data_IF_623723318565
#
_entry.id   IF_623723318565
#
_cell.length_a   1.000
_cell.length_b   1.000
_cell.length_c   1.000
_cell.angle_alpha   90.00
_cell.angle_beta   90.00
_cell.angle_gamma   90.00
#
_symmetry.space_group_name_H-M   'P 1'
#
loop_
_entity.id
_entity.type
_entity.pdbx_description
1 polymer ?
#
# COMPACT_ATOMS: atom_id res chain seq x y z
N UNK A 1 20.16 -11.99 1.24
CA UNK A 1 19.57 -10.78 1.60
C UNK A 1 18.14 -11.43 2.30
N UNK A 2 17.58 -10.85 3.34
CA UNK A 2 16.08 -11.52 3.76
C UNK A 2 15.72 -10.32 2.85
N UNK A 3 14.27 -11.62 2.65
CA UNK A 3 12.78 -10.62 1.64
C UNK A 3 12.19 -10.08 3.33
N UNK A 4 11.65 -9.36 2.56
CA UNK A 4 10.71 -8.71 3.58
C UNK A 4 9.44 -7.84 2.85
N UNK A 5 8.04 -8.17 3.40
CA UNK A 5 6.75 -8.45 3.33
C UNK A 5 6.27 -7.70 4.17
N UNK A 6 6.52 -7.22 5.24
CA UNK A 6 5.52 -6.65 5.83
C UNK A 6 6.50 -5.34 6.79
N UNK A 7 6.57 -4.10 6.34
CA UNK A 7 6.67 -2.95 7.05
C UNK A 7 5.73 -1.89 7.57
N UNK A 8 6.28 -1.40 8.86
CA UNK A 8 5.83 -0.31 9.78
C UNK A 8 6.58 0.77 9.00
N UNK A 9 5.68 2.08 8.51
CA UNK A 9 6.46 3.15 7.99
C UNK A 9 5.47 4.51 8.70
N UNK A 10 5.98 5.79 9.36
CA UNK A 10 5.26 6.48 9.64
C UNK A 10 5.81 7.55 8.41
N UNK A 11 4.51 7.93 7.83
CA UNK A 11 3.93 9.16 6.55
C UNK A 11 4.07 9.96 6.95
N UNK A 12 4.01 11.61 6.46
CA UNK A 12 3.98 13.14 6.93
C UNK A 12 3.99 13.60 5.79
N UNK A 13 2.90 14.23 5.15
CA UNK A 13 3.09 15.40 3.91
C UNK A 13 3.15 16.56 4.70
N UNK A 14 3.85 17.47 4.11
CA UNK A 14 4.35 18.86 4.17
C UNK A 14 2.91 19.65 4.52
N UNK A 15 3.09 20.35 5.46
CA UNK A 15 2.65 21.83 5.56
C UNK A 15 1.94 22.28 4.73
N UNK A 16 1.17 23.10 4.30
CA UNK A 16 0.82 24.31 3.65
C UNK A 16 1.52 25.51 4.06
N UNK A 17 2.32 26.31 3.41
CA UNK A 17 3.28 27.63 4.01
C UNK A 17 1.28 28.38 4.45
N UNK A 18 2.31 29.50 5.32
CA UNK A 18 1.54 30.59 5.98
C UNK A 18 1.15 31.60 5.02
N UNK A 19 0.11 32.56 5.00
CA UNK A 19 -0.23 33.94 4.22
C UNK A 19 0.14 34.94 5.34
N UNK A 20 0.65 35.60 4.96
CA UNK A 20 1.27 36.52 5.14
C UNK A 20 0.30 38.46 5.14
N UNK A 21 0.61 38.93 6.23
CA UNK A 21 -0.05 40.70 6.06
C UNK A 21 0.90 41.38 5.57
N UNK A 22 1.34 41.77 4.58
CA UNK A 22 2.11 42.96 3.81
C UNK A 22 1.06 43.88 3.34
N UNK A 23 1.75 45.24 3.18
CA UNK A 23 1.37 46.30 2.19
C UNK A 23 2.17 47.26 1.69
N UNK A 24 2.03 47.76 0.29
CA UNK A 24 2.58 47.91 -0.14
C UNK A 24 2.90 49.45 -0.23
N UNK A 25 4.61 49.96 0.44
CA UNK A 25 4.98 50.86 0.38
C UNK A 25 6.51 51.60 -0.40
N UNK A 26 6.51 52.45 -0.92
CA UNK A 26 7.56 52.38 -1.85
C UNK A 26 6.78 54.31 -2.13
N UNK A 27 8.34 54.63 -2.67
CA UNK A 27 8.59 56.42 -2.73
C UNK A 27 7.15 56.70 -3.07
N UNK A 28 6.73 57.90 -2.49
CA UNK A 28 5.40 58.36 -3.61
C UNK A 28 3.94 57.79 -3.39
N UNK A 29 3.75 56.55 -3.21
CA UNK A 29 2.89 55.83 -2.51
C UNK A 29 2.70 55.38 -0.94
N UNK A 30 2.55 56.73 -0.20
CA UNK A 30 2.73 56.15 1.36
C UNK A 30 1.33 55.51 1.77
N UNK A 31 -0.04 55.37 0.67
CA UNK A 31 -0.91 54.84 1.24
C UNK A 31 -1.15 53.43 -0.08
N UNK A 32 -0.32 52.57 -0.09
CA UNK A 32 -0.27 51.45 -0.92
C UNK A 32 -1.38 50.48 -0.32
N UNK A 33 -1.82 49.75 -1.28
CA UNK A 33 -2.69 48.46 -0.93
C UNK A 33 -2.01 46.86 -0.50
N UNK A 34 -3.63 46.29 -0.10
CA UNK A 34 -2.91 45.12 0.45
C UNK A 34 -1.65 44.48 -0.61
N UNK A 35 -0.38 43.78 -0.52
CA UNK A 35 0.05 42.93 -0.67
C UNK A 35 0.76 41.18 -0.27
N UNK A 36 0.41 41.21 0.63
CA UNK A 36 0.74 39.99 1.25
C UNK A 36 0.28 38.89 0.31
N UNK A 37 1.31 37.79 0.09
CA UNK A 37 1.06 36.52 -0.69
C UNK A 37 0.55 35.72 -0.49
N UNK A 38 0.15 34.21 -1.13
CA UNK A 38 -0.19 33.57 -0.57
C UNK A 38 0.88 32.58 0.14
N UNK A 39 0.86 31.70 0.73
CA UNK A 39 1.65 30.24 0.68
C UNK A 39 1.04 29.19 0.03
N UNK A 40 2.64 28.34 -0.22
CA UNK A 40 2.33 27.40 -0.88
C UNK A 40 1.70 25.96 -0.62
N UNK A 41 1.29 25.34 -0.89
CA UNK A 41 0.80 23.84 -0.76
C UNK A 41 1.62 23.02 -0.14
N UNK A 42 1.70 22.66 0.70
CA UNK A 42 2.65 21.08 1.32
C UNK A 42 2.80 20.25 0.13
N UNK A 43 3.87 19.46 0.10
CA UNK A 43 4.10 18.53 -0.87
C UNK A 43 3.65 16.69 -0.12
N UNK A 44 3.48 16.38 -1.13
CA UNK A 44 2.26 15.26 -0.63
C UNK A 44 3.36 13.66 -0.91
N UNK A 45 2.98 12.25 -0.23
CA UNK A 45 3.98 11.59 -0.36
C UNK A 45 3.03 10.31 -1.28
N UNK A 46 3.46 10.10 -1.75
CA UNK A 46 2.80 8.99 -3.17
C UNK A 46 3.81 8.06 -3.25
N UNK A 47 2.89 6.69 -3.62
CA UNK A 47 3.71 5.36 -3.74
C UNK A 47 3.77 5.29 -5.03
N UNK A 48 4.51 4.81 -6.27
CA UNK A 48 4.41 4.18 -7.45
C UNK A 48 4.98 3.17 -7.75
N UNK A 49 4.35 2.34 -7.91
CA UNK A 49 4.02 0.90 -8.37
C UNK A 49 5.62 0.75 -9.54
N UNK A 50 6.25 -0.22 -9.44
CA UNK A 50 7.95 -0.35 -10.00
C UNK A 50 8.07 -2.29 -10.27
N UNK A 51 7.91 -2.61 -11.44
CA UNK A 51 8.24 -3.89 -11.84
C UNK A 51 9.68 -4.24 -11.27
N UNK A 52 10.13 -3.25 -11.30
CA UNK A 52 11.81 -4.16 -11.01
C UNK A 52 12.20 -3.96 -9.59
N UNK A 53 11.65 -3.72 -8.47
CA UNK A 53 11.20 -4.20 -7.19
C UNK A 53 10.38 -5.44 -7.07
N UNK A 54 11.25 -6.42 -6.13
CA UNK A 54 11.02 -7.74 -5.62
C UNK A 54 10.27 -7.65 -4.29
N UNK A 55 11.17 -6.42 -3.39
CA UNK A 55 10.78 -6.35 -1.67
C UNK A 55 10.54 -5.44 -1.55
N UNK A 56 10.37 -4.83 -0.21
CA UNK A 56 10.33 -3.74 0.33
C UNK A 56 11.63 -3.62 1.70
N UNK A 57 12.36 -4.12 0.80
CA UNK A 57 13.68 -3.99 1.33
C UNK A 57 13.86 -2.75 1.80
N UNK A 58 14.40 -1.94 0.48
CA UNK A 58 14.21 -0.29 0.37
C UNK A 58 13.59 0.68 1.47
N UNK A 59 12.61 0.22 1.30
CA UNK A 59 11.74 0.73 2.64
C UNK A 59 11.83 0.60 4.00
N UNK A 60 13.10 -0.58 4.63
CA UNK A 60 12.81 -1.04 5.80
C UNK A 60 14.34 0.14 6.34
N UNK A 61 15.22 0.43 5.57
CA UNK A 61 16.20 1.92 6.54
C UNK A 61 15.37 3.20 6.49
N UNK A 62 14.19 2.97 5.87
CA UNK A 62 13.71 4.20 6.40
C UNK A 62 12.45 4.10 7.50
N UNK A 63 12.36 4.60 8.39
CA UNK A 63 11.75 4.84 9.50
C UNK A 63 10.45 5.98 9.52
N UNK A 64 10.62 6.55 9.10
CA UNK A 64 9.55 8.10 8.37
C UNK A 64 10.11 8.45 7.18
N UNK A 65 9.11 8.78 6.49
CA UNK A 65 8.89 9.19 5.06
C UNK A 65 7.94 10.48 5.16
N UNK A 66 8.90 11.68 4.79
CA UNK A 66 8.50 13.28 5.18
C UNK A 66 8.48 13.86 3.33
N UNK A 67 7.51 14.70 3.17
CA UNK A 67 7.18 15.56 2.27
C UNK A 67 7.48 16.78 2.48
N UNK A 68 7.89 17.75 1.50
CA UNK A 68 8.34 19.09 2.49
C UNK A 68 7.01 19.71 2.31
N UNK A 69 7.18 20.62 3.23
CA UNK A 69 6.42 21.78 3.69
C UNK A 69 6.33 22.81 2.57
N UNK A 70 5.20 23.79 2.57
CA UNK A 70 5.10 25.03 1.51
C UNK A 70 5.62 25.98 1.77
N UNK A 71 6.37 27.07 1.09
CA UNK A 71 7.15 28.22 1.78
C UNK A 71 5.61 29.18 1.98
N UNK A 72 6.09 29.89 2.81
CA UNK A 72 5.31 31.00 3.46
C UNK A 72 4.80 31.93 2.18
N UNK A 73 3.92 33.11 2.15
CA UNK A 73 4.00 34.42 1.44
C UNK A 73 4.96 34.79 1.85
N UNK A 74 5.13 36.04 0.82
CA UNK A 74 5.96 36.96 1.05
C UNK A 74 5.54 38.55 0.60
N UNK A 75 5.90 40.02 1.09
CA UNK A 75 5.53 40.83 0.36
C UNK A 75 5.53 40.87 -1.01
N UNK A 76 4.58 42.24 -1.27
CA UNK A 76 5.14 42.27 -3.24
C UNK A 76 4.10 41.34 -4.02
N UNK A 77 3.03 40.07 -3.05
CA UNK A 77 2.00 39.80 -3.83
C UNK A 77 3.06 38.74 -4.78
N UNK A 78 4.14 38.01 -4.07
CA UNK A 78 4.93 36.63 -3.75
C UNK A 78 4.44 35.83 -3.17
N UNK A 79 3.77 34.76 -4.10
CA UNK A 79 3.64 33.83 -3.40
C UNK A 79 4.45 32.79 -2.77
N UNK A 80 4.39 31.79 -1.88
CA UNK A 80 5.03 30.95 -1.42
C UNK A 80 5.45 29.64 -2.30
N UNK A 81 6.81 29.27 -2.42
CA UNK A 81 7.00 27.63 -3.63
C UNK A 81 5.66 26.61 -2.83
N UNK A 82 5.23 25.88 -3.94
CA UNK A 82 4.40 24.61 -3.23
C UNK A 82 6.19 23.55 -2.76
N UNK A 83 5.71 22.99 -1.70
CA UNK A 83 6.29 21.67 -0.94
C UNK A 83 6.19 20.71 -2.49
N UNK A 84 7.94 20.01 -2.63
CA UNK A 84 7.81 18.86 -3.52
C UNK A 84 7.23 17.74 -2.50
N UNK A 85 6.38 17.10 -3.73
CA UNK A 85 5.85 15.61 -3.75
C UNK A 85 7.27 14.20 -3.20
N UNK A 86 6.96 14.00 -2.42
CA UNK A 86 7.99 12.56 -2.12
C UNK A 86 7.21 11.48 -2.60
N UNK A 87 8.26 10.73 -3.93
CA UNK A 87 7.68 9.87 -4.60
C UNK A 87 8.51 8.43 -4.02
N UNK A 88 7.88 7.69 -3.97
CA UNK A 88 8.46 6.04 -3.23
C UNK A 88 7.66 4.95 -4.18
N UNK A 89 9.17 4.50 -4.36
CA UNK A 89 8.64 3.23 -5.32
C UNK A 89 8.31 1.95 -4.14
N UNK A 90 7.60 0.96 -4.82
CA UNK A 90 7.31 0.34 -4.48
C UNK A 90 6.89 -1.07 -5.08
N UNK A 91 7.06 -2.65 -4.86
CA UNK A 91 6.79 -3.54 -5.91
C UNK A 91 5.49 -3.45 -5.89
N UNK A 92 5.25 -4.24 -7.02
CA UNK A 92 3.71 -4.59 -7.53
C UNK A 92 2.93 -5.52 -6.43
N UNK A 93 1.67 -5.37 -6.06
CA UNK A 93 0.73 -5.92 -5.23
C UNK A 93 1.68 -5.49 -3.85
N UNK A 94 1.76 -4.35 -3.58
CA UNK A 94 1.80 -3.69 -2.27
C UNK A 94 0.75 -3.28 -2.12
N UNK A 95 -0.06 -3.59 -0.74
CA UNK A 95 -1.03 -2.90 0.11
C UNK A 95 -0.75 -2.16 1.18
N UNK A 96 -1.46 -0.87 1.18
CA UNK A 96 -0.91 -0.35 2.34
C UNK A 96 -2.34 0.31 3.42
N UNK A 97 -1.77 0.07 4.38
CA UNK A 97 -3.15 -0.21 5.67
C UNK A 97 -2.66 0.80 6.92
N UNK A 98 -3.39 1.77 6.85
CA UNK A 98 -3.51 2.33 8.13
C UNK A 98 -3.47 1.63 9.49
N UNK A 99 -2.61 1.75 10.22
CA UNK A 99 -2.47 0.68 11.26
C UNK A 99 -3.35 1.36 12.34
N UNK A 100 -4.21 2.66 12.42
CA UNK A 100 -5.26 3.21 13.54
C UNK A 100 -6.14 2.22 13.40
N UNK A 101 -6.82 2.64 12.02
CA UNK A 101 -8.35 2.09 11.45
C UNK A 101 -8.30 1.13 11.08
N UNK A 102 -7.02 0.33 10.67
CA UNK A 102 -6.90 -0.74 9.87
C UNK A 102 -7.59 -0.85 8.26
N UNK A 103 -7.93 0.09 7.64
CA UNK A 103 -8.27 0.56 6.48
C UNK A 103 -7.18 0.64 5.65
N UNK A 104 -7.75 -0.13 4.57
CA UNK A 104 -6.59 -0.12 3.26
C UNK A 104 -6.99 1.29 2.76
N UNK A 105 -5.34 1.61 2.19
CA UNK A 105 -5.26 3.57 1.89
C UNK A 105 -4.76 3.14 0.11
N UNK A 106 -4.42 2.27 0.27
CA UNK A 106 -4.13 1.71 -1.35
C UNK A 106 -3.58 0.19 -1.59
N UNK A 107 -3.80 -0.14 -2.46
CA UNK A 107 -3.63 -1.53 -2.96
C UNK A 107 -2.55 -1.14 -4.80
N UNK A 108 -1.62 -1.34 -4.61
CA UNK A 108 -0.76 -1.07 -6.23
C UNK A 108 -0.45 -2.32 -6.95
N UNK A 109 -1.60 -2.79 -7.57
CA UNK A 109 -0.94 -4.23 -8.51
C UNK A 109 -0.64 -3.70 -9.98
N UNK A 110 -0.30 -2.10 -10.60
CA UNK A 110 0.34 -2.42 -11.78
C UNK A 110 1.04 -1.23 -11.97
N UNK A 111 1.95 -1.74 -12.98
CA UNK A 111 3.20 -0.76 -12.69
C UNK A 111 3.06 0.82 -13.72
N UNK A 112 3.71 1.76 -12.54
CA UNK A 112 3.70 2.77 -12.88
C UNK A 112 2.17 3.57 -11.88
N UNK A 113 1.53 2.46 -11.59
CA UNK A 113 -0.18 3.07 -10.79
C UNK A 113 0.71 3.86 -9.54
N UNK A 114 0.14 5.02 -9.64
CA UNK A 114 0.39 5.93 -8.38
C UNK A 114 -0.61 6.23 -7.56
N UNK A 115 0.00 5.96 -6.34
CA UNK A 115 -1.08 6.43 -4.89
C UNK A 115 -0.58 7.31 -4.01
N UNK A 116 -1.39 8.44 -3.79
CA UNK A 116 -1.54 9.30 -2.46
C UNK A 116 -1.69 8.47 -1.35
N UNK A 117 -0.65 8.69 -0.62
CA UNK A 117 -0.77 7.38 0.68
C UNK A 117 -0.77 8.90 2.36
N UNK A 118 -0.62 9.94 1.73
CA UNK A 118 -0.54 11.12 2.80
C UNK A 118 -0.71 12.45 1.82
N UNK A 119 -1.64 12.88 1.88
CA UNK A 119 -1.86 14.62 1.26
C UNK A 119 -1.45 15.71 1.43
N UNK A 120 -0.79 16.81 0.89
CA UNK A 120 -0.21 17.98 1.53
C UNK A 120 -1.47 18.96 2.29
N UNK A 121 -0.86 19.83 2.97
CA UNK A 121 -1.49 20.78 3.46
C UNK A 121 -1.78 21.96 2.63
N UNK A 122 -2.81 22.72 2.19
CA UNK A 122 -2.78 24.09 1.65
C UNK A 122 -2.55 25.16 2.06
N UNK A 123 -2.06 26.02 1.15
CA UNK A 123 -1.21 27.03 1.46
C UNK A 123 -2.11 27.89 2.00
N UNK A 124 -1.82 29.20 3.03
CA UNK A 124 -2.90 30.11 3.70
C UNK A 124 -2.90 31.23 3.11
N UNK A 125 -4.38 31.86 2.44
CA UNK A 125 -4.34 33.10 1.58
C UNK A 125 -3.60 34.43 2.45
N UNK A 126 -2.90 35.47 1.73
CA UNK A 126 -2.31 36.42 2.09
C UNK A 126 -3.69 37.58 2.27
N UNK A 127 -3.34 38.56 3.04
CA UNK A 127 -4.68 40.09 3.01
C UNK A 127 -4.39 39.93 1.60
N UNK A 128 -4.02 40.09 0.57
CA UNK A 128 -4.50 40.98 -0.51
C UNK A 128 -5.69 39.92 -1.17
N UNK A 129 -5.25 39.15 -1.01
CA UNK A 129 -6.76 38.42 -0.97
C UNK A 129 -7.95 38.41 -0.61
N UNK A 130 -8.30 39.79 0.69
CA UNK A 130 -9.51 39.42 1.41
C UNK A 130 -9.63 41.13 1.25
N UNK A 131 -8.97 41.76 0.05
CA UNK A 131 -9.41 42.85 -0.15
C UNK A 131 -10.57 42.96 -1.06
N UNK A 132 -11.60 43.73 -0.37
CA UNK A 132 -12.72 44.22 -1.04
C UNK A 132 -13.62 45.74 -1.33
N UNK A 133 -14.44 45.81 -1.77
CA UNK A 133 -15.14 47.01 -1.82
C UNK A 133 -15.18 48.02 -0.55
N UNK A 134 -15.82 46.92 0.45
CA UNK A 134 -16.42 47.40 1.76
C UNK A 134 -15.02 46.84 3.05
N UNK A 135 -13.70 46.59 2.17
CA UNK A 135 -12.61 46.39 3.03
C UNK A 135 -11.53 46.19 2.39
N UNK A 136 -10.69 47.83 2.25
CA UNK A 136 -9.72 48.44 1.19
C UNK A 136 -8.28 47.95 1.68
N UNK A 137 -8.27 47.86 3.07
CA UNK A 137 -7.10 47.68 3.79
C UNK A 137 -6.76 46.35 4.78
N UNK A 138 -7.52 45.16 4.41
CA UNK A 138 -7.64 44.12 5.14
C UNK A 138 -6.12 43.44 6.03
N UNK A 139 -6.13 43.55 7.36
CA UNK A 139 -5.48 42.97 8.20
C UNK A 139 -5.57 41.78 8.52
N UNK A 140 -6.22 40.65 7.41
CA UNK A 140 -6.18 39.19 7.76
C UNK A 140 -5.34 38.32 6.87
N UNK A 141 -5.07 37.26 7.26
CA UNK A 141 -3.83 36.56 6.60
C UNK A 141 -4.97 35.09 6.95
N UNK A 142 -4.62 34.02 6.02
CA UNK A 142 -4.52 32.46 7.14
C UNK A 142 -3.40 31.95 7.01
N UNK A 143 -2.95 30.88 8.11
CA UNK A 143 -2.39 29.86 8.24
C UNK A 143 -2.69 28.63 6.63
N UNK A 144 -1.38 28.43 6.59
CA UNK A 144 -0.93 26.83 5.69
C UNK A 144 -2.10 25.77 6.95
N UNK A 145 -2.46 24.65 6.40
CA UNK A 145 -3.25 23.95 6.77
C UNK A 145 -1.72 22.75 7.17
N UNK A 146 -2.10 21.73 8.08
CA UNK A 146 -1.40 20.92 8.24
C UNK A 146 -1.55 19.90 7.18
N UNK A 147 -0.49 18.78 7.19
CA UNK A 147 -0.49 17.96 6.13
C UNK A 147 -0.93 16.46 6.95
N UNK A 148 -1.48 15.58 6.16
CA UNK A 148 -1.86 14.35 6.52
C UNK A 148 -0.43 13.86 7.30
N UNK A 149 -1.19 12.96 8.56
CA UNK A 149 -0.02 12.15 8.88
C UNK A 149 -0.67 11.10 9.32
N UNK A 150 0.40 9.72 8.61
CA UNK A 150 -0.67 8.63 9.14
C UNK A 150 0.59 7.00 9.72
N UNK A 151 0.19 6.66 10.32
CA UNK A 151 1.30 5.47 10.60
C UNK A 151 0.63 4.07 10.06
N UNK A 152 1.50 3.41 8.61
CA UNK A 152 1.18 2.68 7.69
C UNK A 152 1.70 1.52 8.03
N UNK A 153 1.12 0.44 7.45
CA UNK A 153 1.85 -0.98 7.10
C UNK A 153 2.03 -1.33 6.00
N UNK A 154 2.92 -1.41 5.05
CA UNK A 154 3.26 -1.76 3.93
C UNK A 154 3.29 -3.46 3.84
N UNK A 155 2.41 -3.83 3.10
CA UNK A 155 1.88 -5.49 2.82
C UNK A 155 2.10 -5.76 1.35
N UNK A 156 3.16 -6.75 1.42
CA UNK A 156 3.13 -7.34 0.20
C UNK A 156 2.65 -8.15 -0.09
N UNK A 157 1.47 -8.38 -1.35
CA UNK A 157 0.46 -9.52 -1.45
C UNK A 157 0.97 -10.73 -2.20
N UNK A 158 1.95 -10.54 -3.32
CA UNK A 158 2.21 -11.39 -4.02
C UNK A 158 3.72 -12.06 -3.40
N UNK A 159 3.36 -13.23 -3.19
CA UNK A 159 4.45 -13.96 -2.73
C UNK A 159 5.48 -14.44 -3.80
N UNK A 160 4.74 -15.21 -5.01
CA UNK A 160 5.46 -15.49 -6.20
C UNK A 160 4.34 -15.71 -7.19
N UNK A 161 4.56 -15.61 -8.68
CA UNK A 161 4.00 -15.81 -9.81
C UNK A 161 3.33 -17.66 -10.19
N UNK A 162 4.51 -18.31 -9.47
CA UNK A 162 4.22 -19.43 -9.87
C UNK A 162 4.87 -20.35 -8.10
N UNK A 163 4.06 -21.75 -8.24
CA UNK A 163 4.09 -21.85 -6.52
C UNK A 163 4.58 -23.29 -6.99
N UNK A 164 5.79 -24.07 -6.36
CA UNK A 164 6.31 -25.51 -6.47
C UNK A 164 5.33 -26.07 -5.80
N UNK A 165 4.46 -27.14 -5.97
CA UNK A 165 4.28 -28.53 -5.20
C UNK A 165 4.39 -29.51 -5.70
N UNK A 166 4.35 -30.33 -4.92
CA UNK A 166 4.66 -32.07 -4.61
C UNK A 166 4.88 -32.44 -3.38
N UNK A 167 5.62 -34.04 -3.51
CA UNK A 167 5.68 -34.55 -2.78
C UNK A 167 6.91 -34.51 -1.75
N UNK A 168 7.73 -34.48 -0.70
CA UNK A 168 8.87 -34.95 -0.11
C UNK A 168 9.74 -35.22 -1.17
N UNK A 169 10.86 -34.67 -1.17
CA UNK A 169 12.01 -35.67 -2.25
C UNK A 169 11.20 -35.19 -3.67
N UNK A 170 10.73 -34.73 -4.25
CA UNK A 170 10.32 -35.16 -5.50
C UNK A 170 11.24 -33.85 -6.32
N UNK A 171 12.29 -33.06 -5.83
CA UNK A 171 13.33 -32.47 -5.97
C UNK A 171 13.11 -31.06 -6.26
N UNK A 172 12.02 -30.16 -5.93
CA UNK A 172 11.80 -29.23 -6.01
C UNK A 172 12.51 -27.85 -5.72
N UNK A 173 13.08 -28.39 -4.43
CA UNK A 173 14.25 -27.62 -4.16
C UNK A 173 15.65 -27.44 -4.53
N UNK A 174 15.55 -28.73 -5.37
CA UNK A 174 17.10 -28.58 -6.32
C UNK A 174 16.72 -27.72 -7.77
N UNK A 175 15.31 -28.03 -8.54
CA UNK A 175 14.79 -27.47 -9.42
C UNK A 175 15.27 -25.99 -9.17
N UNK A 176 14.61 -25.43 -7.87
CA UNK A 176 14.12 -23.99 -7.39
C UNK A 176 16.10 -23.27 -7.56
N UNK A 177 17.46 -24.32 -7.07
CA UNK A 177 18.54 -23.57 -7.34
C UNK A 177 19.14 -23.70 -8.57
N UNK A 178 18.89 -24.38 -9.70
CA UNK A 178 19.06 -24.52 -10.47
C UNK A 178 18.39 -23.51 -11.91
N UNK A 179 17.33 -23.10 -11.40
CA UNK A 179 16.85 -22.20 -12.45
C UNK A 179 17.06 -20.69 -12.03
N UNK A 180 17.38 -20.57 -10.69
CA UNK A 180 17.44 -19.16 -10.05
C UNK A 180 18.83 -18.20 -10.34
N UNK A 181 18.29 -17.56 -10.93
CA UNK A 181 19.34 -16.10 -11.64
C UNK A 181 20.36 -16.07 -10.51
N UNK A 182 20.07 -15.61 -8.84
CA UNK A 182 21.11 -15.82 -8.09
C UNK A 182 20.65 -16.78 -7.20
N UNK A 183 21.27 -16.97 -6.10
CA UNK A 183 21.09 -17.70 -4.89
C UNK A 183 19.65 -17.70 -4.46
N UNK A 184 18.83 -18.77 -4.37
CA UNK A 184 18.07 -18.69 -3.65
C UNK A 184 17.59 -17.76 -2.45
N UNK A 185 16.67 -17.03 -2.31
CA UNK A 185 16.42 -16.25 -1.56
C UNK A 185 15.49 -16.73 -0.32
N UNK A 186 16.01 -17.20 1.21
CA UNK A 186 15.39 -17.65 2.01
C UNK A 186 14.20 -16.39 2.45
N UNK A 187 12.43 -16.45 2.60
CA UNK A 187 11.68 -15.65 3.43
C UNK A 187 11.14 -15.57 4.76
N UNK A 188 11.54 -14.84 5.41
CA UNK A 188 11.86 -15.19 6.86
C UNK A 188 9.72 -14.48 7.27
N UNK A 189 9.35 -15.22 6.62
CA UNK A 189 8.05 -14.80 7.13
C UNK A 189 7.17 -14.56 8.78
N UNK A 190 6.84 -14.02 9.58
CA UNK A 190 6.96 -14.17 10.80
C UNK A 190 5.69 -15.02 11.45
N UNK A 191 5.24 -15.50 10.46
CA UNK A 191 3.82 -16.52 10.81
C UNK A 191 4.26 -18.13 9.89
N UNK A 192 5.59 -17.92 9.32
CA UNK A 192 5.68 -19.32 8.62
C UNK A 192 6.88 -20.12 10.23
N UNK A 193 6.73 -21.10 10.04
CA UNK A 193 7.68 -22.53 10.81
C UNK A 193 8.83 -22.86 9.94
N UNK A 194 8.42 -22.36 8.95
CA UNK A 194 9.44 -23.50 7.39
C UNK A 194 9.34 -21.88 7.04
N UNK A 195 10.78 -21.85 6.72
CA UNK A 195 10.33 -20.45 5.65
C UNK A 195 11.04 -20.70 3.89
N UNK A 196 9.67 -20.40 3.28
CA UNK A 196 10.16 -20.43 1.83
C UNK A 196 10.99 -20.12 1.25
N UNK A 197 11.64 -20.88 -0.13
CA UNK A 197 12.80 -20.49 -0.55
C UNK A 197 12.00 -19.63 -1.68
N UNK A 198 12.76 -18.66 -2.49
CA UNK A 198 12.27 -17.63 -3.23
C UNK A 198 13.43 -18.01 -4.56
N UNK A 199 13.00 -18.23 -5.91
CA UNK A 199 14.06 -17.49 -6.12
C UNK A 199 13.29 -17.00 -7.88
N UNK A 200 14.49 -16.16 -8.12
CA UNK A 200 14.16 -14.86 -9.25
C UNK A 200 14.27 -16.18 -10.44
N UNK A 201 13.53 -15.85 -11.84
CA UNK A 201 14.09 -16.45 -12.48
C UNK A 201 13.79 -15.96 -13.81
N UNK A 202 15.24 -15.84 -14.46
CA UNK A 202 14.41 -14.75 -15.63
C UNK A 202 14.67 -15.84 -17.49
N UNK A 203 13.25 -15.57 -18.06
CA UNK A 203 13.46 -15.55 -19.46
C UNK A 203 13.51 -14.97 -20.31
N UNK A 204 14.76 -14.97 -21.13
CA UNK A 204 14.90 -13.49 -22.08
C UNK A 204 14.80 -11.81 -21.54
N UNK A 205 13.26 -11.07 -21.85
CA UNK A 205 13.44 -10.18 -21.33
C UNK A 205 12.07 -10.11 -20.05
N UNK A 206 11.71 -11.07 -19.33
CA UNK A 206 10.34 -11.14 -18.51
C UNK A 206 11.65 -11.81 -17.50
N UNK A 207 11.05 -11.33 -15.79
CA UNK A 207 11.61 -12.03 -14.98
C UNK A 207 10.49 -12.01 -14.21
N UNK A 208 10.13 -13.20 -13.25
CA UNK A 208 8.95 -13.78 -12.71
C UNK A 208 9.54 -14.74 -11.12
N UNK A 209 9.06 -14.48 -10.67
CA UNK A 209 9.18 -15.37 -9.17
C UNK A 209 8.45 -17.06 -9.01
N UNK A 210 9.19 -17.59 -8.29
CA UNK A 210 9.00 -18.95 -8.06
C UNK A 210 9.12 -19.46 -6.68
N UNK A 211 8.19 -20.02 -5.63
CA UNK A 211 8.53 -20.10 -4.93
C UNK A 211 8.22 -22.10 -4.01
N UNK A 212 9.18 -22.58 -3.71
CA UNK A 212 9.17 -23.96 -3.31
C UNK A 212 8.40 -23.98 -2.09
N UNK A 213 7.32 -24.41 -2.21
CA UNK A 213 6.57 -24.23 -1.00
C UNK A 213 6.84 -25.41 -0.43
N UNK A 214 7.21 -25.70 0.38
CA UNK A 214 7.49 -27.14 1.70
C UNK A 214 6.49 -26.87 2.43
N UNK A 215 5.73 -28.95 2.44
CA UNK A 215 4.79 -29.09 3.87
C UNK A 215 3.51 -29.63 3.54
N UNK A 216 3.45 -29.70 1.85
CA UNK A 216 2.49 -31.30 1.55
C UNK A 216 2.85 -32.53 1.85
N UNK A 217 2.52 -32.94 3.18
CA UNK A 217 2.86 -34.14 3.70
C UNK A 217 1.42 -34.72 3.86
N UNK A 218 0.82 -36.05 3.59
CA UNK A 218 -0.65 -36.43 4.14
C UNK A 218 -0.72 -36.07 5.15
N UNK A 219 -1.52 -35.87 5.14
CA UNK A 219 -2.37 -35.35 6.85
C UNK A 219 -2.69 -34.47 7.23
N UNK A 220 -1.96 -32.89 6.33
CA UNK A 220 -1.90 -31.88 7.06
C UNK A 220 -2.96 -31.03 6.98
N UNK A 221 -4.32 -31.90 6.40
CA UNK A 221 -5.68 -31.56 6.81
C UNK A 221 -5.98 -31.30 8.51
N UNK A 222 -5.46 -32.63 9.13
CA UNK A 222 -6.25 -32.80 9.98
C UNK A 222 -5.80 -32.08 11.37
N UNK A 223 -5.46 -30.88 11.69
CA UNK A 223 -5.52 -30.38 12.68
C UNK A 223 -4.05 -29.94 13.35
N UNK A 224 -2.86 -30.23 12.05
CA UNK A 224 -1.49 -30.06 13.28
C UNK A 224 -1.17 -28.27 12.71
N UNK A 225 -1.33 -27.84 12.78
CA UNK A 225 -0.86 -26.19 12.86
C UNK A 225 -0.11 -25.84 11.23
N UNK A 226 0.59 -26.77 11.08
CA UNK A 226 1.37 -26.65 9.69
C UNK A 226 0.68 -26.15 8.51
N UNK A 227 -0.06 -27.14 8.23
CA UNK A 227 -1.25 -27.08 6.49
C UNK A 227 -1.59 -25.62 6.54
N UNK A 228 -2.51 -25.08 7.20
CA UNK A 228 -3.26 -23.98 6.87
C UNK A 228 -2.82 -22.95 6.38
N UNK A 229 -1.66 -22.64 6.93
CA UNK A 229 -0.58 -21.30 6.85
C UNK A 229 0.29 -21.27 5.42
N UNK A 230 0.33 -22.36 5.07
CA UNK A 230 1.20 -22.80 4.07
C UNK A 230 0.13 -22.65 2.72
N UNK A 231 -1.27 -23.28 3.18
CA UNK A 231 -2.09 -23.15 1.61
C UNK A 231 -2.65 -21.77 1.45
N UNK A 232 -2.64 -21.06 2.42
CA UNK A 232 -2.81 -19.62 2.64
C UNK A 232 -1.71 -18.84 1.21
N UNK A 233 -0.69 -19.28 1.25
CA UNK A 233 0.85 -18.84 -0.03
C UNK A 233 0.31 -19.36 -0.81
N UNK A 234 -0.42 -20.70 -1.14
CA UNK A 234 -0.55 -21.69 -2.44
C UNK A 234 -1.71 -20.33 -3.29
N UNK A 235 -2.06 -19.89 -2.44
CA UNK A 235 -3.76 -18.87 -2.81
C UNK A 235 -3.01 -17.69 -3.44
N UNK A 236 -1.70 -17.60 -2.92
CA UNK A 236 -1.25 -15.78 -3.62
C UNK A 236 -0.63 -16.51 -4.82
N UNK A 237 -0.55 -17.36 -4.83
CA UNK A 237 0.32 -17.83 -6.78
C UNK A 237 -0.35 -17.53 -7.57
N UNK A 238 -0.08 -17.13 -8.91
CA UNK A 238 -1.21 -17.38 -10.12
C UNK A 238 -0.19 -18.25 -10.64
N UNK A 239 0.19 -19.22 -10.65
CA UNK A 239 0.38 -20.68 -11.88
C UNK A 239 0.65 -21.62 -10.54
N UNK A 240 0.14 -23.05 -10.55
CA UNK A 240 1.32 -23.72 -9.44
C UNK A 240 1.62 -25.32 -10.84
N UNK A 241 3.00 -25.24 -10.38
CA UNK A 241 4.16 -26.33 -10.72
C UNK A 241 3.99 -27.51 -10.11
N UNK A 242 3.41 -28.59 -10.66
CA UNK A 242 3.13 -29.72 -9.41
C UNK A 242 4.26 -30.77 -10.13
N UNK A 243 5.49 -30.53 -9.67
CA UNK A 243 6.59 -31.70 -9.92
C UNK A 243 5.78 -33.18 -8.87
N UNK A 244 6.39 -34.32 -9.80
CA UNK A 244 6.34 -35.63 -9.77
C UNK A 244 7.61 -36.17 -9.86
N UNK A 245 7.69 -36.82 -8.58
CA UNK A 245 9.18 -37.92 -9.21
C UNK A 245 8.83 -39.02 -9.46
N UNK A 246 9.85 -39.35 -10.61
CA UNK A 246 9.17 -40.50 -11.92
C UNK A 246 10.42 -41.53 -11.59
N UNK A 247 11.38 -41.49 -10.37
CA UNK A 247 11.99 -42.66 -10.57
C UNK A 247 12.15 -43.70 -10.04
N UNK A 248 10.69 -43.76 -9.45
CA UNK A 248 10.42 -45.50 -9.02
C UNK A 248 9.28 -45.48 -9.74
N UNK A 249 9.74 -46.88 -10.69
CA UNK A 249 9.05 -47.75 -11.81
C UNK A 249 7.63 -48.66 -11.34
N UNK A 250 8.01 -48.44 -9.88
CA UNK A 250 6.89 -49.39 -8.92
C UNK A 250 5.65 -48.66 -8.36
N UNK A 251 5.92 -47.63 -7.99
CA UNK A 251 5.00 -46.69 -7.80
C UNK A 251 4.21 -45.52 -8.69
N UNK A 252 2.73 -45.84 -8.11
CA UNK A 252 1.87 -45.35 -8.72
C UNK A 252 1.83 -43.67 -8.87
N UNK A 253 2.52 -43.16 -9.63
CA UNK A 253 2.56 -41.63 -10.19
C UNK A 253 1.42 -41.13 -10.43
N UNK A 254 0.02 -41.70 -10.61
CA UNK A 254 -1.14 -41.49 -10.91
C UNK A 254 -1.69 -41.07 -9.44
N UNK A 255 -1.40 -41.96 -8.59
CA UNK A 255 -2.31 -42.39 -7.07
C UNK A 255 -1.33 -40.79 -6.61
N UNK A 256 -0.23 -40.56 -6.67
CA UNK A 256 0.95 -39.21 -6.03
C UNK A 256 0.19 -38.34 -6.36
N UNK A 257 -0.49 -37.99 -7.66
CA UNK A 257 -0.75 -36.77 -8.58
C UNK A 257 -2.06 -36.41 -8.03
N UNK A 258 -3.35 -37.84 -7.66
CA UNK A 258 -4.51 -37.17 -7.14
C UNK A 258 -4.49 -37.34 -5.63
N UNK A 259 -3.10 -37.45 -5.05
CA UNK A 259 -3.47 -37.05 -3.43
C UNK A 259 -3.24 -36.01 -3.09
N UNK A 260 -2.27 -35.37 -3.93
CA UNK A 260 -1.73 -33.49 -3.47
C UNK A 260 -3.13 -32.72 -3.91
N UNK A 261 -3.81 -33.66 -5.15
CA UNK A 261 -5.76 -32.86 -5.88
C UNK A 261 -6.38 -32.52 -4.45
N UNK A 262 -6.45 -33.89 -4.07
CA UNK A 262 -7.28 -34.24 -3.32
C UNK A 262 -7.04 -33.12 -1.51
N UNK A 263 -5.88 -33.25 -1.30
CA UNK A 263 -5.44 -32.07 -0.25
C UNK A 263 -5.49 -30.67 -0.38
N UNK A 264 -5.47 -30.22 -1.47
CA UNK A 264 -5.91 -29.50 -1.87
C UNK A 264 -7.40 -28.28 -2.00
N UNK A 265 -8.09 -29.83 -2.73
CA UNK A 265 -9.31 -29.34 -2.65
C UNK A 265 -9.96 -29.46 -1.30
N UNK A 266 -9.55 -30.62 -0.23
CA UNK A 266 -9.92 -29.94 1.08
C UNK A 266 -10.18 -28.71 1.56
N UNK A 267 -8.48 -28.05 1.21
CA UNK A 267 -8.83 -26.58 1.58
C UNK A 267 -9.32 -25.62 1.08
N UNK A 268 -8.96 -25.59 -0.11
CA UNK A 268 -10.20 -24.75 -0.87
C UNK A 268 -10.13 -25.20 -2.50
N UNK A 269 -11.40 -25.27 -2.86
CA UNK A 269 -11.52 -25.58 -4.29
C UNK A 269 -11.47 -24.63 -4.97
N UNK A 270 -11.08 -23.22 -5.05
CA UNK A 270 -10.69 -22.06 -5.88
C UNK A 270 -8.68 -22.15 -6.46
N UNK A 271 -8.12 -23.09 -5.36
CA UNK A 271 -6.67 -23.54 -5.56
C UNK A 271 -6.81 -24.47 -7.31
N UNK A 272 -8.05 -25.60 -6.70
CA UNK A 272 -7.87 -26.55 -8.29
C UNK A 272 -8.19 -25.84 -9.87
N UNK A 273 -8.90 -24.38 -9.48
CA UNK A 273 -9.26 -23.83 -10.59
C UNK A 273 -7.93 -23.14 -11.46
N UNK A 274 -6.63 -23.20 -10.53
CA UNK A 274 -5.78 -22.15 -11.06
C UNK A 274 -4.95 -23.24 -12.12
N UNK A 275 -4.47 -22.54 -13.35
CA UNK A 275 -3.36 -22.94 -14.12
C UNK A 275 -2.30 -24.10 -13.79
N UNK A 276 -2.58 -25.01 -14.17
CA UNK A 276 -1.46 -26.10 -13.27
C UNK A 276 -0.66 -26.47 -14.33
N UNK A 277 1.21 -26.73 -14.14
CA UNK A 277 1.44 -27.38 -14.95
C UNK A 277 2.54 -28.58 -14.60
N UNK A 278 2.51 -29.63 -14.81
CA UNK A 278 2.62 -30.58 -14.39
C UNK A 278 4.34 -31.73 -14.70
N UNK A 279 4.94 -31.68 -14.21
CA UNK A 279 5.81 -31.93 -14.38
C UNK A 279 6.52 -33.25 -13.41
N UNK A 280 7.06 -33.98 -14.34
CA UNK A 280 7.74 -35.28 -14.10
C UNK A 280 9.39 -35.30 -13.96
N UNK A 281 9.97 -35.17 -13.08
CA UNK A 281 11.13 -35.17 -12.24
C UNK A 281 12.16 -36.28 -12.14
N UNK A 282 13.36 -36.39 -12.33
CA UNK A 282 14.22 -37.37 -12.34
C UNK A 282 14.05 -38.31 -13.24
N UNK A 283 13.80 -37.68 -14.36
CA UNK A 283 14.07 -38.51 -15.69
C UNK A 283 15.44 -39.36 -16.13
N UNK A 284 16.57 -38.80 -15.47
CA UNK A 284 18.04 -39.13 -15.61
C UNK A 284 18.36 -40.50 -14.92
N UNK A 285 17.29 -40.88 -13.89
CA UNK A 285 17.39 -42.48 -13.36
C UNK A 285 16.76 -42.90 -13.79
N UNK A 286 15.62 -42.87 -15.18
CA UNK A 286 14.96 -44.03 -16.14
C UNK A 286 15.71 -44.64 -16.98
N UNK A 287 15.53 -45.89 -17.33
CA UNK A 287 15.76 -46.15 -18.42
C UNK A 287 14.86 -45.76 -20.07
N UNK A 288 13.31 -45.42 -20.09
CA UNK A 288 12.65 -44.74 -20.87
C UNK A 288 11.98 -43.77 -20.25
N UNK A 289 11.30 -43.13 -21.22
CA UNK A 289 10.03 -42.33 -20.94
C UNK A 289 8.37 -42.69 -21.07
N UNK A 290 9.08 -44.22 -21.07
CA UNK A 290 7.27 -45.18 -20.44
C UNK A 290 6.47 -44.65 -19.83
N UNK A 291 7.13 -44.23 -18.44
CA UNK A 291 6.45 -43.86 -17.40
C UNK A 291 5.75 -42.28 -17.43
N UNK A 292 6.51 -41.57 -17.92
CA UNK A 292 6.10 -40.56 -18.33
C UNK A 292 4.83 -40.11 -19.26
N UNK A 293 5.00 -41.06 -20.81
CA UNK A 293 3.56 -40.73 -20.95
C UNK A 293 2.92 -41.57 -20.77
N UNK A 294 3.00 -42.75 -19.76
CA UNK A 294 1.57 -43.48 -19.20
C UNK A 294 1.23 -42.50 -17.94
N UNK A 295 1.43 -41.58 -17.54
CA UNK A 295 1.33 -40.37 -16.25
C UNK A 295 0.44 -39.34 -17.39
N UNK A 296 0.72 -38.62 -18.72
CA UNK A 296 0.49 -37.93 -19.18
C UNK A 296 -1.11 -38.66 -19.90
N UNK A 297 -0.97 -39.56 -19.94
CA UNK A 297 -2.49 -40.63 -20.99
C UNK A 297 -3.38 -40.48 -19.70
N UNK A 298 -2.93 -40.69 -18.48
CA UNK A 298 -3.91 -40.34 -17.14
C UNK A 298 -4.25 -39.47 -16.78
N UNK A 299 -3.59 -38.45 -16.65
CA UNK A 299 -3.96 -36.93 -16.86
C UNK A 299 -4.45 -36.44 -17.31
N UNK A 300 -4.47 -37.06 -18.88
CA UNK A 300 -5.02 -35.91 -20.16
C UNK A 300 -4.39 -34.76 -19.85
N UNK A 301 -3.37 -34.47 -19.74
CA UNK A 301 -2.34 -33.14 -19.95
C UNK A 301 -1.10 -33.00 -20.28
N UNK A 302 -0.49 -32.32 -20.68
CA UNK A 302 0.68 -31.91 -21.43
C UNK A 302 1.68 -32.40 -19.84
N UNK A 303 2.43 -33.33 -19.54
CA UNK A 303 3.86 -33.38 -18.94
C UNK A 303 5.37 -33.04 -19.17
N UNK A 304 5.57 -32.38 -18.49
CA UNK A 304 6.91 -32.11 -18.57
C UNK A 304 7.93 -32.65 -18.04
N UNK A 305 8.94 -33.62 -19.08
CA UNK A 305 9.66 -34.51 -18.17
C UNK A 305 11.00 -34.00 -18.39
N UNK A 306 11.59 -33.76 -16.97
CA UNK A 306 12.85 -32.56 -16.69
C UNK A 306 14.16 -33.53 -15.87
N UNK A 307 15.14 -33.44 -15.86
CA UNK A 307 16.44 -33.64 -14.69
C UNK A 307 16.53 -32.24 -14.11
N UNK A 308 16.20 -32.04 -13.22
CA UNK A 308 17.05 -30.84 -12.37
C UNK A 308 18.08 -31.15 -11.82
N UNK A 309 18.42 -32.29 -11.50
CA UNK A 309 19.93 -32.45 -11.29
C UNK A 309 21.09 -32.21 -12.52
N UNK A 310 20.52 -32.98 -13.39
CA UNK A 310 21.49 -32.48 -15.10
C UNK A 310 20.82 -31.76 -15.73
N UNK A 311 20.04 -30.68 -15.18
CA UNK A 311 19.92 -29.47 -16.19
C UNK A 311 19.19 -29.86 -17.43
N UNK A 312 18.77 -30.84 -17.65
CA UNK A 312 17.57 -31.22 -18.92
C UNK A 312 16.64 -30.97 -19.19
N UNK A 313 15.91 -30.62 -20.07
CA UNK A 313 14.62 -29.25 -20.73
C UNK A 313 14.17 -28.46 -19.92
N UNK A 314 14.93 -28.11 -18.87
CA UNK A 314 14.37 -26.89 -18.24
C UNK A 314 13.77 -25.81 -18.80
N UNK A 315 14.42 -25.64 -19.87
CA UNK A 315 14.25 -23.96 -20.92
C UNK A 315 12.64 -24.39 -21.30
N UNK A 316 12.32 -25.70 -22.24
CA UNK A 316 10.66 -25.69 -22.86
C UNK A 316 10.02 -25.04 -21.36
N UNK A 317 10.33 -25.85 -20.47
CA UNK A 317 9.36 -25.69 -18.51
C UNK A 317 9.48 -24.02 -18.53
N UNK A 318 10.54 -23.30 -18.63
CA UNK A 318 10.82 -22.02 -17.81
C UNK A 318 9.71 -21.10 -19.02
N UNK A 319 9.66 -21.39 -20.17
CA UNK A 319 9.10 -21.07 -21.00
C UNK A 319 7.87 -20.92 -20.96
N UNK A 320 7.28 -21.93 -20.65
CA UNK A 320 6.08 -22.17 -20.38
C UNK A 320 4.92 -21.84 -19.06
N UNK A 321 6.07 -21.56 -18.15
CA UNK A 321 5.55 -21.20 -17.01
C UNK A 321 5.55 -19.33 -17.33
N UNK A 322 6.02 -19.12 -17.66
CA UNK A 322 6.64 -17.60 -18.04
C UNK A 322 5.43 -17.11 -19.13
N UNK A 323 4.60 -18.15 -20.14
CA UNK A 323 3.46 -18.00 -20.59
C UNK A 323 2.28 -17.80 -19.97
N UNK A 324 2.06 -19.17 -18.55
CA UNK A 324 1.08 -19.12 -18.21
C UNK A 324 0.86 -17.69 -17.36
N UNK A 325 2.01 -17.54 -16.47
CA UNK A 325 2.22 -16.39 -15.48
C UNK A 325 1.87 -14.74 -16.27
N UNK A 326 2.15 -14.71 -17.90
CA UNK A 326 1.57 -13.49 -18.63
C UNK A 326 0.17 -13.92 -18.95
N UNK A 327 -0.63 -14.61 -18.96
CA UNK A 327 -2.13 -15.18 -19.92
C UNK A 327 -2.75 -14.42 -18.53
N UNK A 328 -2.53 -15.20 -16.67
CA UNK A 328 -3.07 -14.77 -16.53
C UNK A 328 -2.95 -13.63 -15.56
N UNK A 329 -1.66 -13.18 -15.83
CA UNK A 329 -1.82 -11.22 -15.36
C UNK A 329 -2.36 -10.34 -16.85
N UNK A 330 -2.76 -10.86 -17.45
CA UNK A 330 -3.55 -10.16 -19.02
C UNK A 330 -5.10 -10.57 -18.36
N UNK A 331 -5.79 -11.25 -17.68
CA UNK A 331 -6.93 -11.73 -17.82
C UNK A 331 -7.08 -10.91 -15.96
N UNK A 332 -6.23 -10.99 -15.17
CA UNK A 332 -6.87 -10.22 -13.90
C UNK A 332 -6.28 -8.51 -14.26
N UNK A 333 -5.66 -7.88 -15.65
CA UNK A 333 -5.95 -6.76 -16.13
C UNK A 333 -7.48 -6.54 -16.55
N UNK A 334 -7.93 -7.12 -17.54
CA UNK A 334 -9.11 -7.52 -17.96
C UNK A 334 -10.42 -6.84 -17.19
N UNK A 335 -10.52 -8.13 -16.20
CA UNK A 335 -11.64 -8.44 -15.30
C UNK A 335 -11.53 -6.80 -14.21
N UNK A 336 -10.45 -5.85 -13.67
CA UNK A 336 -10.38 -4.93 -13.39
C UNK A 336 -10.51 -3.70 -14.10
N UNK A 337 -10.79 -3.65 -15.25
CA UNK A 337 -11.18 -2.29 -15.84
C UNK A 337 -12.95 -2.50 -15.70
N UNK A 338 -13.07 -2.73 -15.26
CA UNK A 338 -14.72 -2.77 -14.98
C UNK A 338 -15.31 -1.69 -13.29
N UNK A 339 -14.05 -2.07 -12.55
CA UNK A 339 -14.10 -1.48 -11.24
C UNK A 339 -13.02 -0.52 -10.91
N UNK A 340 -12.90 0.64 -11.29
CA UNK A 340 -12.56 1.79 -10.83
C UNK A 340 -12.92 2.40 -9.68
N UNK A 341 -12.42 1.17 -8.84
CA UNK A 341 -12.61 2.15 -7.44
C UNK A 341 -12.21 2.98 -7.17
N UNK A 342 -12.31 4.06 -7.20
CA UNK A 342 -12.10 5.44 -6.54
C UNK A 342 -12.17 5.04 -5.36
N UNK A 343 -11.44 4.72 -4.67
CA UNK A 343 -11.49 4.57 -3.33
C UNK A 343 -11.78 6.44 -2.52
N UNK A 344 -13.10 6.74 -3.09
CA UNK A 344 -13.28 7.92 -1.85
C UNK A 344 -13.03 7.49 -0.53
N UNK A 345 -12.14 8.18 0.01
CA UNK A 345 -12.27 8.25 1.23
C UNK A 345 -13.36 8.56 2.35
N UNK A 346 -14.54 7.53 1.94
CA UNK A 346 -15.86 7.50 2.69
C UNK A 346 -15.16 7.70 4.38
N UNK A 347 -15.12 8.90 5.20
CA UNK A 347 -15.72 8.91 6.33
C UNK A 347 -16.10 8.12 6.75
N UNK A 348 -15.41 7.37 7.97
CA UNK A 348 -16.43 6.56 8.70
C UNK A 348 -17.63 7.31 9.39
N UNK A 349 -18.69 6.41 9.56
CA UNK A 349 -20.14 7.10 9.67
C UNK A 349 -19.68 7.65 11.78
N UNK A 350 -18.78 7.07 12.28
CA UNK A 350 -18.26 7.77 13.48
C UNK A 350 -17.25 8.91 13.29
N UNK A 351 -17.48 9.90 12.44
CA UNK A 351 -16.78 10.62 12.18
C UNK A 351 -17.11 11.44 13.53
N UNK A 352 -16.08 12.15 14.17
CA UNK A 352 -15.82 12.70 15.50
C UNK A 352 -16.79 13.52 14.99
N UNK A 353 -17.96 13.99 16.01
CA UNK A 353 -18.83 15.09 15.98
C UNK A 353 -18.19 16.40 15.46
N UNK A 354 -19.12 17.35 14.16
CA UNK A 354 -18.11 18.63 14.07
C UNK A 354 -17.95 19.53 15.62
N UNK A 355 -19.04 19.64 16.35
CA UNK A 355 -18.90 20.66 17.12
C UNK A 355 -19.03 19.59 18.77
N UNK A 356 -18.48 19.87 19.55
CA UNK A 356 -18.13 18.90 21.00
C UNK A 356 -18.03 20.33 22.30
N UNK A 357 -19.23 20.10 22.94
CA UNK A 357 -18.97 21.60 24.32
C UNK A 357 -19.02 20.35 25.51
N UNK A 358 -18.14 20.77 26.19
CA UNK A 358 -17.75 20.23 27.35
C UNK A 358 -17.63 20.66 28.60
N UNK A 359 -18.08 20.52 29.56
CA UNK A 359 -17.75 21.81 31.34
C UNK A 359 -16.71 21.43 31.72
N UNK A 360 -15.48 22.11 32.27
CA UNK A 360 -14.30 21.85 32.74
C UNK A 360 -14.56 21.63 34.14
N UNK A 361 -15.27 23.28 34.18
CA UNK A 361 -15.04 23.96 35.50
C UNK A 361 -16.21 24.78 35.62
N UNK A 362 -16.56 25.42 36.98
CA UNK A 362 -17.55 26.26 36.72
C UNK A 362 -17.18 27.43 36.06
N UNK A 363 -18.23 27.95 35.16
CA UNK A 363 -17.92 28.98 34.14
C UNK A 363 -16.77 28.62 33.03
N UNK A 364 -16.27 27.56 32.71
CA UNK A 364 -15.27 27.09 31.65
C UNK A 364 -15.98 25.94 30.74
N UNK A 365 -15.53 26.32 29.65
CA UNK A 365 -16.60 24.95 29.10
C UNK A 365 -14.90 25.01 27.99
N UNK A 366 -14.70 23.85 27.50
CA UNK A 366 -14.07 23.45 26.23
C UNK A 366 -15.12 23.42 25.18
N UNK A 367 -14.73 23.70 23.60
CA UNK A 367 -15.30 23.24 22.53
C UNK A 367 -14.24 22.64 21.68
N UNK A 368 -14.34 21.12 21.40
CA UNK A 368 -13.73 20.69 20.81
C UNK A 368 -14.43 20.19 19.41
N UNK A 369 -13.44 19.37 18.50
CA UNK A 369 -14.50 18.98 17.60
C UNK A 369 -13.78 19.20 16.10
N UNK A 370 -13.73 18.15 15.18
CA UNK A 370 -12.80 18.27 13.63
C UNK A 370 -13.16 19.69 13.21
N UNK A 371 -14.57 20.17 13.02
CA UNK A 371 -14.68 21.69 12.41
C UNK A 371 -14.16 22.47 13.17
N UNK A 372 -13.63 22.45 14.46
CA UNK A 372 -13.32 23.72 15.14
C UNK A 372 -12.02 23.37 15.24
N UNK A 373 -11.16 22.62 15.07
CA UNK A 373 -10.05 22.41 14.81
C UNK A 373 -8.92 23.11 13.73
N UNK A 374 -9.92 22.27 12.33
CA UNK A 374 -9.83 22.62 11.24
C UNK A 374 -9.74 24.35 11.15
N UNK A 375 -10.75 25.21 12.02
CA UNK A 375 -10.88 26.21 11.42
C UNK A 375 -9.69 27.11 12.61
N UNK A 376 -9.54 26.89 13.88
CA UNK A 376 -8.56 27.02 14.55
C UNK A 376 -7.03 27.03 14.37
N UNK A 377 -6.55 25.99 13.40
CA UNK A 377 -5.28 25.80 12.81
C UNK A 377 -5.66 26.64 11.83
N UNK A 378 -6.52 27.56 10.86
CA UNK A 378 -6.12 27.93 9.69
C UNK A 378 -6.16 29.56 9.71
N UNK A 379 -6.44 29.69 11.27
CA UNK A 379 -7.20 31.51 11.25
C UNK A 379 -6.31 31.67 12.21
N UNK A 380 -5.09 32.24 12.22
CA UNK A 380 -4.48 33.22 13.21
C UNK A 380 -4.76 34.14 14.35
N UNK A 381 -4.59 34.16 15.94
CA UNK A 381 -5.53 35.24 16.52
C UNK A 381 -4.52 36.51 16.58
N UNK A 382 -3.76 36.34 15.26
CA UNK A 382 -2.91 37.71 15.86
C UNK A 382 -3.34 39.06 15.84
N UNK A 383 -4.15 39.29 15.15
CA UNK A 383 -4.88 40.66 14.88
C UNK A 383 -6.44 40.25 14.74
N UNK A 384 -6.80 41.72 15.20
CA UNK A 384 -8.15 42.03 15.81
C UNK A 384 -9.14 41.99 14.73
N UNK A 385 -8.42 41.86 13.23
CA UNK A 385 -9.94 41.36 12.49
C UNK A 385 -9.43 39.61 12.27
N UNK A 386 -8.65 38.89 12.57
CA UNK A 386 -8.92 37.36 12.51
C UNK A 386 -9.16 37.00 13.73
N UNK A 387 -9.20 37.40 15.03
CA UNK A 387 -10.29 37.21 15.84
C UNK A 387 -11.48 37.23 15.47
N UNK A 388 -12.42 38.62 14.59
CA UNK A 388 -13.36 38.77 14.66
C UNK A 388 -13.78 37.65 13.43
N UNK A 389 -13.04 37.35 12.84
CA UNK A 389 -13.21 36.07 11.49
C UNK A 389 -13.36 35.03 11.75
N UNK A 390 -12.54 34.75 13.28
CA UNK A 390 -12.95 33.53 14.03
C UNK A 390 -14.07 33.21 14.55
N UNK A 391 -14.47 34.27 15.22
CA UNK A 391 -15.75 34.52 16.31
C UNK A 391 -17.00 34.24 15.05
N UNK A 392 -16.68 34.95 13.82
CA UNK A 392 -17.72 34.77 13.20
C UNK A 392 -17.71 32.95 12.24
N UNK A 393 -16.48 32.56 12.15
CA UNK A 393 -16.85 31.36 11.82
C UNK A 393 -17.64 30.34 12.60
N UNK A 394 -17.35 30.19 14.22
CA UNK A 394 -17.42 29.50 15.23
C UNK A 394 -19.32 30.12 15.31
N UNK A 395 -19.44 31.06 14.93
CA UNK A 395 -21.21 31.23 15.19
C UNK A 395 -22.18 30.86 13.91
N UNK A 396 -21.07 30.78 13.07
CA UNK A 396 -21.74 29.51 11.54
C UNK A 396 -22.03 28.14 11.59
N UNK A 397 -21.10 27.98 12.51
CA UNK A 397 -20.96 26.64 12.97
C UNK A 397 -22.05 26.44 14.30
N UNK A 398 -22.67 27.17 14.64
CA UNK A 398 -24.04 27.26 15.66
C UNK A 398 -22.95 26.81 17.03
N UNK A 399 -21.69 27.46 17.14
CA UNK A 399 -21.09 26.86 18.95
C UNK A 399 -21.61 27.94 19.74
N UNK A 400 -22.04 28.87 19.36
CA UNK A 400 -22.98 29.53 20.64
C UNK A 400 -23.97 29.30 20.85
N UNK A 401 -24.62 28.90 20.08
CA UNK A 401 -26.44 28.25 20.52
C UNK A 401 -26.06 27.20 21.22
N UNK A 402 -25.44 26.34 20.89
CA UNK A 402 -25.27 24.95 21.74
C UNK A 402 -24.48 25.90 23.12
N UNK A 403 -23.55 26.72 23.42
CA UNK A 403 -23.22 26.95 24.37
C UNK A 403 -24.20 27.47 25.58
N UNK A 404 -25.21 28.47 24.72
CA UNK A 404 -26.03 28.97 25.40
C UNK A 404 -27.50 27.62 25.62
N UNK A 405 -27.52 26.65 25.08
CA UNK A 405 -28.38 25.61 25.62
C UNK A 405 -27.88 24.75 26.68
N UNK A 406 -26.43 24.54 26.67
CA UNK A 406 -25.71 24.37 27.73
C UNK A 406 -25.76 25.47 29.21
N UNK A 407 -26.56 26.60 29.19
CA UNK A 407 -26.56 27.69 30.37
C UNK A 407 -25.56 28.77 30.60
N UNK A 408 -25.09 29.04 29.13
CA UNK A 408 -23.89 29.90 29.00
C UNK A 408 -24.34 31.17 29.33
N UNK A 409 -24.56 32.64 29.87
CA UNK A 409 -25.11 33.25 29.72
C UNK A 409 -24.59 34.49 28.90
N UNK A 410 -23.07 34.40 28.74
CA UNK A 410 -22.46 35.38 27.83
C UNK A 410 -20.99 34.95 28.15
N UNK A 411 -20.36 34.25 26.93
CA UNK A 411 -18.65 34.18 27.08
C UNK A 411 -18.38 35.37 27.59
N UNK A 412 -17.53 35.34 28.34
CA UNK A 412 -16.07 36.82 28.40
C UNK A 412 -15.47 36.70 27.94
N UNK A 413 -14.91 35.17 27.88
CA UNK A 413 -13.53 35.44 26.78
C UNK A 413 -13.30 34.01 26.23
N UNK A 414 -12.79 33.38 24.75
CA UNK A 414 -12.44 32.50 24.86
C UNK A 414 -10.63 32.26 24.83
N UNK A 415 -10.48 31.29 24.96
CA UNK A 415 -8.94 30.76 24.87
C UNK A 415 -8.58 29.42 23.88
N UNK A 416 -7.91 29.83 22.82
CA UNK A 416 -7.61 28.84 22.16
C UNK A 416 -6.70 28.25 22.85
N UNK A 417 -7.00 26.71 22.76
CA UNK A 417 -5.52 25.82 23.86
C UNK A 417 -5.15 24.92 22.49
N UNK A 418 -4.01 25.29 22.21
CA UNK A 418 -3.16 24.94 20.92
C UNK A 418 -2.64 23.27 21.50
#
# INVERSE_FOLDING_TARGET
MKFIDLIKLKVKAGKGGDGIIAFRRELYVPKGGPSGGDGGNGGSVIFVGDEGLNTLLDLRKTREIKALAGENGKPKNMHGKNGTNTIVRVPLGTIVKDIKTGTIIADITKNKATAVIAKGGIGGRGNAKFASSTNRVPKISENGTPGQEFEIICELKLLANAGLIGLPNAGKSTFLKVVSAAKPLIADYPFTTLDPQLAVVTNNNDSFVIADLPGLIAGASDGKGLGLQFLKHIERCQVLVHMIDISDEKSDHFLTYQLIKQELSKYNKKILEKPEIVVANKIDLLADLSAVKKLADAIKKPVFAISALKKENLKPLITEIAKFVKTVAKEETEEVKEEHVLYKYQPKPNAEPEVIVTKIKDHQWEVTGSAINRIAQKNPLNTYQNILLFRIKLQDLGVFEQLRKKGVKKPKSCKAIR
#
